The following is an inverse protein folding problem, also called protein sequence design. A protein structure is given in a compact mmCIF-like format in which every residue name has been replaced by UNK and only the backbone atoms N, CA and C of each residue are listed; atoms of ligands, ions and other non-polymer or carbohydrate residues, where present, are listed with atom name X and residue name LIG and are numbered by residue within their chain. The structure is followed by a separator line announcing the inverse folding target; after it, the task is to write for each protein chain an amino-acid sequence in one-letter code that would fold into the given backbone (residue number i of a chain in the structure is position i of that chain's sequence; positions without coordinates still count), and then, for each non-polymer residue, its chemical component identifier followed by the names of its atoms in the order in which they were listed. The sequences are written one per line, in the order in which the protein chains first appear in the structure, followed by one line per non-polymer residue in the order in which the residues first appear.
data_IF_984772019381
#
_entry.id   IF_984772019381
#
_cell.length_a   1.000
_cell.length_b   1.000
_cell.length_c   1.000
_cell.angle_alpha   90.00
_cell.angle_beta   90.00
_cell.angle_gamma   90.00
#
_symmetry.space_group_name_H-M   'P 1'
#
loop_
_entity.id
_entity.type
_entity.pdbx_description
1 polymer ?
#
# COMPACT_ATOMS: atom_id res chain seq x y z
N UNK A 1 -22.42 30.38 34.13
CA UNK A 1 -22.37 28.76 35.10
C UNK A 1 -21.63 27.94 33.75
N UNK A 2 -21.52 27.86 32.71
CA UNK A 2 -21.24 27.08 31.47
C UNK A 2 -19.74 27.14 31.22
N UNK A 3 -19.19 28.41 31.39
CA UNK A 3 -17.70 29.29 31.17
C UNK A 3 -16.94 28.73 32.33
N UNK A 4 -16.99 28.83 33.55
CA UNK A 4 -16.53 28.08 34.98
C UNK A 4 -16.13 26.38 34.43
N UNK A 5 -17.44 25.92 34.37
CA UNK A 5 -17.34 24.69 34.29
C UNK A 5 -16.18 23.99 33.18
N UNK A 6 -15.88 24.68 32.29
CA UNK A 6 -15.22 24.57 30.60
C UNK A 6 -13.47 24.59 31.22
N UNK A 7 -13.92 25.99 31.28
CA UNK A 7 -12.22 25.80 32.49
C UNK A 7 -11.86 25.07 33.29
N UNK A 8 -12.67 24.27 33.89
CA UNK A 8 -12.08 23.61 35.02
C UNK A 8 -12.00 22.15 34.31
N UNK A 9 -12.49 21.54 33.51
CA UNK A 9 -12.77 20.81 32.99
C UNK A 9 -11.42 20.93 31.56
N UNK A 10 -10.83 21.61 31.55
CA UNK A 10 -9.97 21.95 30.83
C UNK A 10 -8.07 21.98 31.40
N UNK A 11 -8.64 22.52 32.76
CA UNK A 11 -7.98 22.47 33.40
C UNK A 11 -7.22 20.73 34.02
N UNK A 12 -8.41 20.06 34.22
CA UNK A 12 -8.23 18.75 34.25
C UNK A 12 -7.48 17.92 33.26
N UNK A 13 -6.86 17.83 32.34
CA UNK A 13 -6.47 17.36 31.57
C UNK A 13 -4.85 17.19 32.09
N UNK A 14 -4.42 15.91 31.45
CA UNK A 14 -2.95 15.97 31.64
C UNK A 14 -2.07 17.23 31.10
N UNK A 15 -0.99 17.55 31.64
CA UNK A 15 -0.39 18.28 32.08
C UNK A 15 0.56 18.54 30.72
N UNK A 16 0.95 17.09 30.10
CA UNK A 16 1.73 17.17 28.57
C UNK A 16 0.54 17.52 27.61
N UNK A 17 -0.48 17.01 27.29
CA UNK A 17 -1.72 17.87 26.39
C UNK A 17 -1.77 19.06 26.73
N UNK A 18 -2.17 19.93 28.20
CA UNK A 18 -1.91 20.93 28.30
C UNK A 18 -0.79 21.86 27.55
N UNK A 19 0.68 21.48 28.08
CA UNK A 19 2.04 22.00 27.83
C UNK A 19 1.74 21.89 26.15
N UNK A 20 1.21 21.24 24.88
CA UNK A 20 1.12 20.48 23.75
C UNK A 20 0.43 21.69 23.38
N UNK A 21 -1.52 22.38 24.06
CA UNK A 21 -1.90 23.19 23.50
C UNK A 21 -0.99 24.71 23.73
N UNK A 22 -0.37 24.76 25.07
CA UNK A 22 0.22 26.24 25.24
C UNK A 22 1.05 26.27 24.40
N UNK A 23 1.63 25.45 23.56
CA UNK A 23 2.65 25.81 22.91
C UNK A 23 2.31 25.94 21.37
N UNK A 24 1.18 24.85 20.93
CA UNK A 24 0.57 24.87 19.75
C UNK A 24 -0.87 25.05 19.72
N UNK A 25 -1.21 26.36 20.01
CA UNK A 25 -2.96 26.37 20.44
C UNK A 25 -3.14 26.19 19.11
N UNK A 26 -4.82 25.35 18.89
CA UNK A 26 -5.49 24.92 17.60
C UNK A 26 -6.04 25.93 17.16
N UNK A 27 -6.37 26.25 15.42
CA UNK A 27 -6.64 27.53 14.76
C UNK A 27 -8.36 27.66 15.74
N UNK A 28 -9.21 26.65 16.09
CA UNK A 28 -10.61 26.46 16.80
C UNK A 28 -10.29 27.53 17.71
N UNK A 29 -9.54 28.18 18.53
CA UNK A 29 -8.87 28.41 19.88
C UNK A 29 -8.76 29.81 19.59
N UNK A 30 -7.85 29.80 18.65
CA UNK A 30 -7.36 30.43 17.89
C UNK A 30 -8.29 31.68 17.11
N UNK A 31 -8.96 31.32 16.26
CA UNK A 31 -9.98 32.59 15.78
C UNK A 31 -10.87 33.11 16.37
N UNK A 32 -11.48 32.41 17.19
CA UNK A 32 -12.16 32.53 18.63
C UNK A 32 -11.58 34.16 19.42
N UNK A 33 -9.81 34.26 19.45
CA UNK A 33 -9.76 35.19 19.73
C UNK A 33 -9.10 36.45 18.58
N UNK A 34 -9.61 36.04 17.49
CA UNK A 34 -9.30 37.17 16.06
C UNK A 34 -10.84 37.40 15.77
N UNK A 35 -11.84 37.02 15.90
CA UNK A 35 -13.22 37.94 15.91
C UNK A 35 -13.27 38.99 16.15
N UNK A 36 -12.67 39.79 15.45
CA UNK A 36 -13.14 42.04 15.44
C UNK A 36 -13.01 41.94 13.53
N UNK A 37 -13.03 41.13 13.23
CA UNK A 37 -13.40 40.72 11.37
C UNK A 37 -14.20 39.68 10.88
N UNK A 38 -15.36 40.51 10.50
CA UNK A 38 -16.66 40.21 10.28
C UNK A 38 -16.18 39.25 8.80
N UNK A 39 -16.54 37.79 8.44
CA UNK A 39 -16.48 37.41 7.18
C UNK A 39 -16.98 38.10 6.13
N UNK A 40 -16.40 38.36 5.01
CA UNK A 40 -17.35 38.63 3.89
C UNK A 40 -17.89 37.86 3.28
N UNK A 41 -19.22 38.30 2.92
CA UNK A 41 -20.08 37.31 1.82
C UNK A 41 -20.30 37.91 0.93
N UNK A 42 -19.72 37.43 -0.07
CA UNK A 42 -19.99 37.89 -1.93
C UNK A 42 -21.05 37.19 -2.64
N UNK A 43 -21.93 37.59 -2.76
CA UNK A 43 -23.46 37.11 -3.56
C UNK A 43 -22.97 36.94 -5.07
N UNK A 44 -22.65 35.75 -5.44
CA UNK A 44 -22.52 35.37 -6.84
C UNK A 44 -23.82 35.16 -7.41
N UNK A 45 -24.33 35.75 -8.29
CA UNK A 45 -25.65 35.57 -9.20
C UNK A 45 -25.35 34.75 -10.31
N UNK A 46 -25.55 33.52 -10.52
CA UNK A 46 -25.51 32.74 -11.92
C UNK A 46 -26.97 32.63 -12.36
N UNK A 47 -26.55 33.23 -13.82
CA UNK A 47 -27.72 33.36 -14.56
C UNK A 47 -27.74 31.91 -15.43
N UNK A 48 -28.60 31.03 -14.89
CA UNK A 48 -28.64 29.76 -16.14
C UNK A 48 -28.61 30.23 -17.83
N UNK A 49 -27.99 29.85 -18.44
CA UNK A 49 -28.42 29.99 -19.58
C UNK A 49 -29.10 28.15 -20.41
N UNK A 50 -30.31 28.26 -19.90
CA UNK A 50 -31.14 27.04 -20.46
C UNK A 50 -32.54 27.94 -21.14
N UNK A 51 -32.18 27.38 -22.51
CA UNK A 51 -33.55 27.72 -23.51
C UNK A 51 -34.65 26.99 -23.11
N UNK A 52 -35.93 27.73 -22.15
CA UNK A 52 -36.96 27.27 -22.41
C UNK A 52 -38.24 28.16 -22.05
N UNK A 53 -39.11 28.02 -22.92
CA UNK A 53 -39.96 29.13 -23.31
C UNK A 53 -41.38 29.01 -21.96
N UNK A 54 -41.10 29.37 -20.87
CA UNK A 54 -41.70 29.61 -19.60
C UNK A 54 -41.84 31.12 -19.06
N UNK A 55 -42.19 31.85 -18.60
CA UNK A 55 -42.07 33.30 -18.38
C UNK A 55 -42.40 32.98 -16.49
N UNK A 56 -42.58 32.13 -16.00
CA UNK A 56 -42.71 31.84 -14.79
C UNK A 56 -42.31 30.64 -14.13
N UNK A 57 -41.47 30.35 -14.19
CA UNK A 57 -41.05 29.49 -13.01
C UNK A 57 -39.53 29.74 -12.04
N UNK A 58 -40.06 29.72 -10.42
CA UNK A 58 -39.34 30.60 -9.45
C UNK A 58 -38.22 30.23 -9.33
N UNK A 59 -37.09 30.58 -9.21
CA UNK A 59 -35.47 30.05 -8.92
C UNK A 59 -35.52 29.46 -7.39
N UNK A 60 -34.92 27.94 -7.78
CA UNK A 60 -34.79 27.41 -6.46
C UNK A 60 -33.66 27.67 -5.90
N UNK A 61 -32.61 28.35 -4.65
CA UNK A 61 -31.80 28.55 -3.98
C UNK A 61 -31.31 27.43 -3.52
N UNK A 62 -30.38 26.77 -3.77
CA UNK A 62 -29.52 25.74 -3.33
C UNK A 62 -28.33 25.92 -2.87
N UNK A 63 -28.45 25.92 -1.32
CA UNK A 63 -26.81 26.57 -1.11
C UNK A 63 -26.24 25.16 -1.08
N UNK A 64 -25.38 25.01 -1.75
CA UNK A 64 -23.48 24.40 -1.56
C UNK A 64 -22.64 25.28 -0.89
N UNK A 65 -21.99 24.95 0.31
CA UNK A 65 -20.79 24.98 0.96
C UNK A 65 -19.96 24.93 0.22
N UNK A 66 -18.97 25.35 -0.74
CA UNK A 66 -18.05 25.74 -1.14
C UNK A 66 -17.08 25.40 -0.91
N UNK A 67 -16.06 24.18 -0.70
CA UNK A 67 -14.86 23.77 0.15
C UNK A 67 -13.82 24.75 -0.30
N UNK A 68 -13.47 25.77 0.84
CA UNK A 68 -12.11 27.06 0.52
C UNK A 68 -10.98 26.11 -0.10
N UNK A 69 -10.61 26.12 -1.18
CA UNK A 69 -9.16 25.47 -1.69
C UNK A 69 -8.15 26.67 -0.92
N UNK A 70 -7.30 26.12 0.28
CA UNK A 70 -6.68 27.10 0.75
C UNK A 70 -5.34 26.92 0.16
N UNK A 71 -5.40 28.07 -0.72
CA UNK A 71 -4.10 28.37 -1.29
C UNK A 71 -2.47 27.55 -0.87
N UNK A 72 -2.13 26.93 -1.25
CA UNK A 72 -0.83 26.05 -1.52
C UNK A 72 0.43 26.35 -1.01
N UNK A 73 0.10 28.13 -1.11
CA UNK A 73 1.41 28.90 -1.21
C UNK A 73 1.86 29.36 0.22
N UNK A 74 0.71 29.14 1.49
CA UNK A 74 1.39 30.50 2.83
C UNK A 74 2.43 29.21 3.71
N UNK A 75 2.69 28.33 3.20
CA UNK A 75 3.27 26.78 3.33
C UNK A 75 4.47 27.55 4.38
N UNK A 76 5.62 28.36 3.43
CA UNK A 76 6.87 28.56 3.27
C UNK A 76 7.48 28.90 4.34
N UNK A 77 6.48 30.14 4.93
CA UNK A 77 7.25 30.64 6.08
C UNK A 77 7.25 30.27 7.27
N UNK A 78 6.30 29.19 7.66
CA UNK A 78 5.89 29.13 8.95
C UNK A 78 6.04 27.40 9.53
N UNK A 79 6.72 26.62 8.80
CA UNK A 79 7.03 25.22 8.39
C UNK A 79 6.47 24.21 9.68
N UNK A 80 6.96 24.63 10.63
CA UNK A 80 7.17 23.85 11.72
C UNK A 80 5.55 24.50 12.70
N UNK A 81 5.70 25.80 12.81
CA UNK A 81 4.73 26.43 13.36
C UNK A 81 3.57 26.02 13.09
N UNK A 82 3.21 26.15 11.91
CA UNK A 82 1.55 25.39 11.46
C UNK A 82 1.40 24.04 12.00
N UNK A 83 2.40 23.06 11.64
CA UNK A 83 1.95 21.49 12.16
C UNK A 83 3.45 20.96 12.88
N UNK A 84 3.52 20.77 14.33
CA UNK A 84 4.47 20.33 14.78
C UNK A 84 4.57 18.85 14.70
N UNK A 85 3.96 17.97 14.19
CA UNK A 85 4.05 16.65 13.68
C UNK A 85 4.43 16.42 12.32
N UNK A 86 4.65 17.11 11.65
CA UNK A 86 5.86 17.03 9.99
C UNK A 86 6.97 17.07 10.19
N UNK A 87 7.79 16.46 9.45
CA UNK A 87 8.73 16.74 8.99
C UNK A 87 8.84 18.55 7.69
N UNK A 88 9.46 19.25 8.01
CA UNK A 88 9.52 20.22 7.53
C UNK A 88 11.08 20.76 6.54
N UNK A 89 10.97 20.75 5.48
CA UNK A 89 12.20 21.14 4.32
C UNK A 89 12.74 22.79 4.93
N UNK A 90 13.79 23.67 4.94
CA UNK A 90 14.29 24.62 5.42
C UNK A 90 14.46 25.13 3.80
N UNK A 91 13.81 26.17 4.16
CA UNK A 91 13.70 26.72 2.20
C UNK A 91 15.11 27.50 2.25
N UNK A 92 15.84 27.90 2.88
CA UNK A 92 17.13 28.70 2.82
C UNK A 92 18.10 27.24 2.20
N UNK A 93 18.30 26.47 3.45
CA UNK A 93 19.42 25.27 3.27
C UNK A 93 19.10 23.93 2.71
N UNK A 94 17.65 23.67 2.16
CA UNK A 94 17.02 22.62 1.23
C UNK A 94 17.14 21.35 2.29
N UNK A 95 17.85 21.83 3.72
CA UNK A 95 17.58 20.62 4.72
C UNK A 95 16.43 19.70 4.90
N UNK A 96 16.16 18.64 5.23
CA UNK A 96 14.65 18.37 6.16
C UNK A 96 15.19 18.29 7.29
N UNK A 97 14.20 19.04 8.17
CA UNK A 97 14.34 19.17 10.02
C UNK A 97 13.46 17.50 10.18
N UNK A 98 13.55 17.25 11.57
CA UNK A 98 13.02 16.03 11.87
C UNK A 98 11.28 17.03 12.34
N UNK A 99 10.35 16.43 12.56
CA UNK A 99 9.31 16.61 13.20
C UNK A 99 9.59 17.39 14.83
N UNK A 100 9.40 18.43 15.23
CA UNK A 100 9.67 19.11 16.13
C UNK A 100 8.98 17.71 17.54
N UNK A 101 7.84 17.15 17.16
CA UNK A 101 7.24 15.84 18.26
C UNK A 101 7.77 14.61 17.17
N UNK A 102 8.91 13.62 18.22
CA UNK A 102 9.05 12.47 17.01
C UNK A 102 7.63 11.27 17.02
N UNK A 103 7.49 10.47 16.17
CA UNK A 103 6.31 9.49 15.86
C UNK A 103 6.10 8.83 16.93
N UNK A 104 6.87 8.60 18.00
CA UNK A 104 6.67 7.94 19.74
C UNK A 104 5.38 9.20 20.38
N UNK A 105 6.25 10.31 20.61
CA UNK A 105 5.54 11.68 21.04
C UNK A 105 4.20 11.99 20.76
N UNK A 106 4.36 11.81 19.04
CA UNK A 106 2.96 12.11 18.51
C UNK A 106 1.89 11.11 18.97
N UNK A 107 2.25 9.49 19.00
CA UNK A 107 1.17 8.70 19.33
C UNK A 107 0.56 8.76 20.82
N UNK A 108 2.21 8.87 22.12
CA UNK A 108 1.56 9.39 23.37
C UNK A 108 0.67 10.46 22.78
N UNK A 109 0.45 11.42 22.81
CA UNK A 109 -0.46 12.71 22.68
C UNK A 109 -1.45 12.07 22.54
N UNK A 110 -1.65 11.14 20.96
CA UNK A 110 -2.76 11.25 20.60
C UNK A 110 -3.51 9.83 21.15
N UNK A 111 -2.85 9.08 21.99
CA UNK A 111 -3.53 8.29 22.82
C UNK A 111 -4.20 8.65 23.98
N UNK A 112 -3.23 10.01 24.82
CA UNK A 112 -4.03 11.31 25.60
C UNK A 112 -4.63 10.99 25.33
N UNK A 113 -5.39 12.27 24.08
CA UNK A 113 -6.47 13.08 23.42
C UNK A 113 -7.76 12.06 23.05
N UNK A 114 -7.43 11.12 22.92
CA UNK A 114 -8.41 10.13 22.53
C UNK A 114 -9.13 9.75 23.74
N UNK A 115 -8.13 9.29 24.80
CA UNK A 115 -8.67 8.83 26.47
C UNK A 115 -9.75 10.28 26.86
N UNK A 116 -9.00 11.41 26.78
CA UNK A 116 -10.50 12.90 26.94
C UNK A 116 -11.28 13.19 26.25
N UNK A 117 -11.75 12.67 25.02
CA UNK A 117 -12.25 12.58 23.96
C UNK A 117 -11.71 14.60 23.39
N UNK A 118 -10.60 15.01 23.74
CA UNK A 118 -9.84 16.35 22.57
C UNK A 118 -9.10 15.86 21.45
N UNK A 119 -9.30 15.11 20.54
CA UNK A 119 -8.94 14.67 19.37
C UNK A 119 -9.00 15.37 18.16
N UNK A 120 -10.10 16.09 18.49
CA UNK A 120 -10.54 17.40 17.54
C UNK A 120 -9.28 18.13 17.33
N UNK A 121 -8.81 18.34 18.56
CA UNK A 121 -8.08 19.65 18.85
C UNK A 121 -6.90 19.08 18.34
N UNK A 122 -6.64 18.28 17.78
CA UNK A 122 -5.05 17.61 17.63
C UNK A 122 -4.84 17.97 16.00
N UNK A 123 -3.93 19.09 15.51
CA UNK A 123 -3.03 18.82 14.60
C UNK A 123 -3.18 16.94 13.35
N UNK A 124 -3.38 17.09 12.14
CA UNK A 124 -3.22 15.96 11.44
C UNK A 124 -2.31 15.39 11.42
N UNK A 125 -1.80 14.02 11.20
CA UNK A 125 -0.63 13.68 11.37
C UNK A 125 -0.57 12.01 10.91
N UNK A 126 0.24 11.32 10.65
CA UNK A 126 0.26 9.85 10.37
C UNK A 126 -0.04 9.00 11.56
N UNK A 127 -0.14 9.21 12.75
CA UNK A 127 -0.75 8.91 14.02
C UNK A 127 -2.11 9.24 14.27
N UNK A 128 -2.39 10.17 13.54
CA UNK A 128 -3.98 10.35 14.19
C UNK A 128 -4.83 9.08 13.51
N UNK A 129 -5.84 8.47 14.42
CA UNK A 129 -6.67 7.43 14.94
C UNK A 129 -7.77 7.78 13.40
N UNK A 130 -8.36 8.62 13.19
CA UNK A 130 -8.91 8.37 12.22
C UNK A 130 -8.43 8.70 10.76
N UNK A 131 -7.70 9.19 10.93
CA UNK A 131 -6.91 9.53 9.70
C UNK A 131 -5.91 8.16 9.26
N UNK A 132 -5.61 7.11 10.04
CA UNK A 132 -5.23 6.16 9.98
C UNK A 132 -6.40 4.62 9.61
N UNK A 133 -7.50 5.17 10.48
CA UNK A 133 -8.95 4.53 9.62
C UNK A 133 -9.05 4.77 8.16
N UNK A 134 -9.14 5.59 8.21
CA UNK A 134 -9.86 6.16 6.83
C UNK A 134 -8.64 5.72 5.56
N UNK A 135 -7.50 5.92 5.92
CA UNK A 135 -6.29 5.21 4.92
C UNK A 135 -6.37 3.59 5.18
N UNK A 136 -6.93 2.99 5.75
CA UNK A 136 -6.89 1.12 5.76
C UNK A 136 -7.90 1.16 5.35
N UNK A 137 -9.24 1.82 5.20
CA UNK A 137 -10.67 1.40 4.27
C UNK A 137 -10.30 2.09 2.97
N UNK A 138 -9.85 3.21 2.56
CA UNK A 138 -9.55 3.60 1.40
C UNK A 138 -8.14 2.46 -0.07
N UNK A 139 -7.58 2.35 1.19
CA UNK A 139 -6.08 1.52 0.94
C UNK A 139 -6.07 -0.30 0.95
N UNK A 140 -6.72 -0.60 2.15
CA UNK A 140 -6.86 -2.29 2.42
C UNK A 140 -5.19 -2.34 2.90
N UNK A 141 -5.28 -4.06 2.51
CA UNK A 141 -4.04 -4.57 3.20
C UNK A 141 -3.19 -4.55 1.89
N UNK A 142 -2.19 -3.88 1.92
CA UNK A 142 -1.20 -3.74 1.08
C UNK A 142 0.29 -4.75 1.14
N UNK A 143 0.03 -5.65 1.88
CA UNK A 143 1.76 -6.47 1.71
C UNK A 143 1.32 -7.62 0.87
N UNK A 144 3.07 -7.59 -0.04
CA UNK A 144 3.45 -8.34 -1.13
C UNK A 144 2.62 -9.86 -0.48
N UNK A 145 2.12 -10.24 -1.52
CA UNK A 145 1.05 -11.72 -1.52
C UNK A 145 -0.25 -12.16 -1.11
N UNK A 146 -0.41 -10.84 0.32
CA UNK A 146 -1.62 -11.49 1.10
C UNK A 146 -2.29 -9.99 0.65
N UNK A 147 -1.81 -8.67 -0.04
CA UNK A 147 -2.43 -7.20 0.19
C UNK A 147 -3.53 -7.82 -0.97
N UNK A 148 -4.56 -6.90 -1.28
CA UNK A 148 -5.60 -6.81 -2.46
C UNK A 148 -4.91 -6.97 -3.32
N UNK A 149 -5.01 -7.29 -4.37
CA UNK A 149 -5.16 -7.67 -5.72
C UNK A 149 -4.10 -8.18 -5.79
N UNK A 150 -2.75 -8.92 -4.83
CA UNK A 150 -1.56 -9.35 -4.37
C UNK A 150 -2.09 -11.00 -4.64
N UNK A 151 -0.62 -11.53 -5.58
CA UNK A 151 -0.90 -13.20 -4.95
C UNK A 151 0.31 -13.79 -4.54
N UNK A 152 0.09 -14.67 -3.64
CA UNK A 152 1.41 -15.43 -2.90
C UNK A 152 1.99 -16.35 -3.93
N UNK A 153 3.32 -16.35 -3.82
CA UNK A 153 4.25 -17.03 -4.60
C UNK A 153 4.63 -18.15 -4.69
N UNK A 154 3.72 -18.41 -3.28
CA UNK A 154 3.93 -20.12 -3.48
C UNK A 154 5.05 -20.74 -3.02
N UNK A 155 5.57 -22.26 -2.22
CA UNK A 155 6.98 -22.12 -2.08
C UNK A 155 7.44 -23.20 -3.09
N UNK A 156 9.02 -23.15 -3.33
CA UNK A 156 9.37 -23.91 -4.52
C UNK A 156 9.18 -25.00 -4.73
N UNK A 157 9.26 -25.89 -3.94
CA UNK A 157 7.90 -26.93 -4.19
C UNK A 157 6.85 -27.08 -4.33
N UNK A 158 5.98 -26.47 -4.02
CA UNK A 158 4.83 -26.58 -4.60
C UNK A 158 4.77 -25.96 -6.17
N UNK A 159 5.79 -24.84 -6.57
CA UNK A 159 5.88 -24.50 -7.85
C UNK A 159 6.12 -25.65 -8.37
N UNK A 160 6.98 -26.42 -8.33
CA UNK A 160 7.84 -27.74 -9.07
C UNK A 160 7.13 -29.11 -8.93
N UNK A 161 6.10 -28.80 -8.38
CA UNK A 161 5.03 -30.27 -7.86
C UNK A 161 4.94 -31.13 -9.35
N UNK A 162 3.98 -30.19 -10.15
CA UNK A 162 3.72 -30.63 -10.83
C UNK A 162 4.42 -31.20 -11.83
N UNK A 163 6.16 -29.93 -12.75
CA UNK A 163 6.53 -30.77 -13.21
C UNK A 163 7.56 -31.69 -12.99
N UNK A 164 7.48 -32.17 -11.65
CA UNK A 164 8.60 -33.12 -11.12
C UNK A 164 7.33 -34.39 -10.91
N UNK A 165 5.88 -34.37 -11.01
CA UNK A 165 5.16 -35.68 -10.89
C UNK A 165 5.07 -35.95 -12.14
N UNK A 166 5.08 -34.87 -13.20
CA UNK A 166 5.17 -35.45 -14.82
C UNK A 166 6.61 -36.02 -15.00
N UNK A 167 7.55 -35.70 -14.85
CA UNK A 167 8.57 -35.89 -14.60
C UNK A 167 8.87 -37.13 -14.72
N UNK A 168 8.08 -38.14 -13.12
CA UNK A 168 8.17 -39.22 -12.41
C UNK A 168 7.03 -40.05 -13.59
N UNK A 169 5.98 -39.64 -14.12
CA UNK A 169 5.42 -40.43 -15.10
C UNK A 169 5.69 -40.59 -16.19
N UNK A 170 6.50 -39.74 -17.07
CA UNK A 170 7.15 -39.81 -17.73
C UNK A 170 8.31 -41.09 -18.09
N UNK A 171 8.93 -41.05 -17.09
CA UNK A 171 9.77 -41.72 -16.81
C UNK A 171 9.49 -43.40 -16.67
N UNK A 172 8.60 -43.61 -15.93
CA UNK A 172 7.55 -44.89 -15.67
C UNK A 172 7.49 -45.15 -16.78
N UNK A 173 6.78 -44.70 -17.49
CA UNK A 173 6.31 -45.06 -19.25
C UNK A 173 7.12 -45.55 -19.84
N UNK A 174 8.10 -44.99 -19.97
CA UNK A 174 9.21 -45.28 -21.01
C UNK A 174 10.19 -45.91 -20.26
N UNK A 175 10.80 -46.59 -18.86
CA UNK A 175 11.47 -47.13 -18.19
C UNK A 175 11.15 -48.66 -18.93
N UNK A 176 9.44 -49.44 -19.06
CA UNK A 176 10.23 -51.00 -19.53
C UNK A 176 11.11 -51.09 -21.01
N UNK A 177 11.30 -49.73 -21.74
CA UNK A 177 11.62 -49.55 -23.10
C UNK A 177 12.91 -49.56 -22.87
N UNK A 178 13.68 -48.81 -22.16
CA UNK A 178 14.94 -48.52 -21.33
C UNK A 178 15.81 -50.10 -20.92
N UNK A 179 15.08 -50.56 -19.93
CA UNK A 179 15.35 -52.09 -19.90
C UNK A 179 15.27 -52.57 -20.67
N UNK A 180 14.53 -53.11 -21.89
CA UNK A 180 14.56 -53.85 -22.60
C UNK A 180 16.24 -53.55 -23.54
N UNK A 181 15.99 -52.41 -24.06
CA UNK A 181 17.44 -52.06 -24.53
C UNK A 181 18.75 -52.07 -23.67
N UNK A 182 18.64 -51.95 -22.57
CA UNK A 182 19.66 -52.09 -21.61
C UNK A 182 20.32 -53.69 -21.42
N UNK A 183 19.18 -54.94 -21.49
CA UNK A 183 18.98 -56.06 -21.87
C UNK A 183 19.68 -56.45 -22.51
N UNK A 184 18.97 -56.17 -23.75
CA UNK A 184 19.37 -57.03 -25.37
C UNK A 184 20.65 -56.29 -25.48
N UNK A 185 21.30 -55.11 -25.12
CA UNK A 185 22.58 -55.10 -25.88
C UNK A 185 23.69 -55.66 -24.87
N UNK A 186 23.40 -56.22 -23.84
CA UNK A 186 24.23 -56.99 -22.78
C UNK A 186 24.75 -56.10 -21.41
N UNK A 187 23.63 -55.44 -20.95
CA UNK A 187 23.96 -54.93 -19.47
C UNK A 187 25.23 -53.45 -19.35
N UNK A 188 24.83 -52.68 -20.84
CA UNK A 188 25.81 -51.38 -20.65
C UNK A 188 27.02 -51.29 -21.48
N UNK A 189 26.68 -52.12 -22.44
CA UNK A 189 27.78 -52.57 -23.79
C UNK A 189 27.82 -51.04 -24.59
N UNK A 190 28.07 -49.91 -24.73
CA UNK A 190 28.01 -48.95 -25.90
C UNK A 190 26.65 -48.04 -25.58
N UNK A 191 26.58 -48.10 -23.67
CA UNK A 191 25.47 -47.13 -23.55
C UNK A 191 26.17 -46.08 -22.95
N UNK A 192 26.10 -44.87 -23.63
CA UNK A 192 26.27 -43.11 -23.31
C UNK A 192 25.72 -42.32 -22.88
N UNK A 193 24.49 -42.59 -21.92
CA UNK A 193 24.13 -41.72 -21.33
C UNK A 193 23.90 -42.59 -19.72
N UNK A 194 25.00 -41.68 -18.84
CA UNK A 194 24.84 -42.55 -17.22
C UNK A 194 23.93 -41.40 -16.84
N UNK A 195 23.46 -41.70 -15.27
CA UNK A 195 22.87 -40.81 -14.57
C UNK A 195 24.24 -39.21 -14.12
N UNK A 196 23.75 -38.72 -14.21
CA UNK A 196 24.77 -37.57 -13.73
C UNK A 196 23.90 -36.25 -12.92
N UNK A 197 25.22 -36.47 -11.46
CA UNK A 197 24.55 -35.91 -9.99
C UNK A 197 24.33 -34.53 -10.08
N UNK A 198 24.63 -34.03 -11.40
CA UNK A 198 25.16 -32.28 -12.17
C UNK A 198 23.81 -31.72 -12.81
N UNK A 199 22.96 -32.15 -12.65
CA UNK A 199 21.48 -31.87 -14.04
C UNK A 199 20.66 -31.37 -13.72
N UNK A 200 20.28 -29.82 -12.64
CA UNK A 200 19.12 -29.48 -12.40
C UNK A 200 18.48 -29.41 -13.65
N UNK A 201 18.08 -29.68 -14.90
CA UNK A 201 17.34 -29.06 -15.99
C UNK A 201 16.03 -30.06 -16.03
N UNK A 202 15.00 -30.22 -16.14
CA UNK A 202 14.45 -31.07 -16.20
C UNK A 202 13.91 -31.60 -17.66
N UNK A 203 13.30 -32.93 -18.15
CA UNK A 203 13.10 -33.24 -18.73
C UNK A 203 13.97 -34.01 -20.42
N UNK A 204 15.32 -33.14 -20.62
CA UNK A 204 15.94 -33.36 -21.57
C UNK A 204 16.77 -35.00 -21.89
N UNK A 205 16.68 -35.58 -20.40
CA UNK A 205 17.20 -36.29 -20.22
C UNK A 205 16.11 -37.87 -20.02
N UNK A 206 15.12 -37.73 -20.39
CA UNK A 206 14.50 -39.06 -20.11
C UNK A 206 14.40 -39.71 -20.91
N UNK A 207 14.66 -41.00 -20.99
CA UNK A 207 14.60 -41.98 -22.34
C UNK A 207 13.23 -41.89 -23.06
N UNK A 208 13.70 -41.35 -24.32
CA UNK A 208 12.78 -41.61 -25.35
C UNK A 208 12.60 -42.80 -26.35
N UNK A 209 12.11 -43.95 -26.45
CA UNK A 209 11.97 -45.13 -27.51
C UNK A 209 11.81 -44.66 -28.69
N UNK A 210 11.58 -43.44 -29.24
CA UNK A 210 11.73 -43.26 -30.69
C UNK A 210 13.43 -42.48 -30.89
N UNK A 211 14.23 -42.21 -29.77
CA UNK A 211 15.69 -41.66 -29.34
C UNK A 211 16.24 -42.87 -29.46
N UNK A 212 16.55 -44.01 -29.49
CA UNK A 212 16.95 -44.89 -28.85
C UNK A 212 18.45 -44.97 -29.33
N UNK A 213 18.61 -44.66 -30.64
CA UNK A 213 20.33 -43.68 -30.95
C UNK A 213 21.09 -42.73 -30.02
N UNK A 214 20.02 -42.17 -29.92
CA UNK A 214 21.11 -41.05 -28.69
C UNK A 214 21.46 -41.85 -27.30
N UNK A 215 20.72 -43.11 -27.46
CA UNK A 215 21.12 -43.73 -25.47
C UNK A 215 22.38 -44.69 -26.17
N UNK A 216 22.63 -45.32 -27.27
CA UNK A 216 23.08 -46.06 -27.58
C UNK A 216 24.07 -46.10 -29.06
N UNK A 217 25.60 -46.61 -29.37
CA UNK A 217 25.77 -46.71 -30.55
C UNK A 217 25.20 -47.28 -31.51
N UNK A 218 23.95 -46.26 -31.87
CA UNK A 218 23.03 -47.15 -33.33
C UNK A 218 23.16 -46.41 -33.98
N UNK A 219 23.04 -46.26 -35.50
CA UNK A 219 22.81 -45.75 -36.65
C UNK A 219 21.38 -45.01 -36.49
N UNK A 220 20.87 -43.74 -36.73
CA UNK A 220 19.59 -43.55 -36.66
C UNK A 220 18.51 -43.51 -37.67
N UNK A 221 17.07 -43.90 -37.49
CA UNK A 221 16.44 -44.55 -38.50
C UNK A 221 16.69 -43.77 -39.66
N UNK A 222 16.66 -44.63 -40.90
CA UNK A 222 16.57 -43.29 -41.98
C UNK A 222 15.30 -43.09 -42.15
N UNK A 223 14.35 -41.80 -42.56
CA UNK A 223 13.22 -41.92 -43.19
C UNK A 223 13.50 -42.05 -44.41
N UNK A 224 12.54 -43.32 -44.21
CA UNK A 224 11.77 -43.48 -45.49
C UNK A 224 10.40 -43.05 -45.76
N UNK A 225 10.95 -41.97 -46.95
CA UNK A 225 9.85 -41.22 -47.45
C UNK A 225 8.70 -42.02 -48.45
#
# INVERSE_FOLDING_TARGET
MATAQNIALAHSLPPRLLNFFKRFPPPQLSAASTTTSKPARETITVTENTSSSDPNAAASQVEVPLPSETTTNDNLQLGWKKNPFLAFKNPSTGNWHPPHYSLRRQADLFKLATAHNVLSLMPPSPKHPEIKQQKRIEHGLRVKGTGEGQKVKGKYWERTLKTRLETRRKAMETMPDMINLWRERGHGRGWKKYPSGKEGKGTADLFNPEMRHAWVHERAPTSSA
#
